data_IF_102447135204
#
_entry.id   IF_102447135204
#
_cell.length_a   1.000
_cell.length_b   1.000
_cell.length_c   1.000
_cell.angle_alpha   90.00
_cell.angle_beta   90.00
_cell.angle_gamma   90.00
#
_symmetry.space_group_name_H-M   'P 1'
#
loop_
_entity.id
_entity.type
_entity.pdbx_description
1 polymer ?
#
# COMPACT_ATOMS: atom_id res chain seq x y z
N UNK A 1 -0.23 -4.16 14.21
CA UNK A 1 0.59 -5.26 12.90
C UNK A 1 1.24 -3.90 11.93
N UNK A 2 2.25 -4.45 11.83
CA UNK A 2 2.99 -3.64 11.19
C UNK A 2 2.30 -3.57 9.43
N UNK A 3 2.37 -2.35 8.76
CA UNK A 3 1.43 -2.94 7.45
C UNK A 3 2.87 -2.48 6.35
N UNK A 4 2.86 -3.10 5.41
CA UNK A 4 4.17 -2.54 4.49
C UNK A 4 3.38 -2.76 2.77
N UNK A 5 3.93 -1.71 2.13
CA UNK A 5 3.59 -1.42 0.93
C UNK A 5 5.12 -2.34 0.28
N UNK A 6 4.51 -3.29 -0.74
CA UNK A 6 5.19 -3.88 -1.98
C UNK A 6 5.70 -3.10 -3.41
N UNK A 7 7.20 -3.83 -3.37
CA UNK A 7 7.23 -2.85 -4.65
C UNK A 7 8.49 -3.49 -5.07
N UNK A 8 8.67 -4.00 -6.77
CA UNK A 8 9.84 -4.52 -7.45
C UNK A 8 10.68 -3.01 -8.35
N UNK A 9 12.32 -3.75 -7.59
CA UNK A 9 12.65 -2.21 -8.53
C UNK A 9 13.51 -3.73 -9.53
N UNK A 10 13.48 -3.22 -11.16
CA UNK A 10 14.38 -3.90 -12.59
C UNK A 10 15.20 -3.19 -12.66
N UNK A 11 16.33 -3.89 -12.38
CA UNK A 11 17.88 -3.56 -13.23
C UNK A 11 18.28 -3.73 -14.48
N UNK A 12 18.42 -3.37 -15.25
CA UNK A 12 19.04 -3.33 -16.53
C UNK A 12 20.35 -3.66 -16.78
N UNK A 13 21.12 -4.47 -17.08
CA UNK A 13 22.70 -3.86 -17.58
C UNK A 13 23.10 -4.80 -18.11
N UNK A 14 23.68 -4.22 -19.12
CA UNK A 14 24.94 -5.44 -19.98
C UNK A 14 23.96 -6.68 -20.59
N UNK A 15 23.22 -6.52 -21.07
CA UNK A 15 22.20 -7.62 -21.29
C UNK A 15 21.94 -8.61 -20.32
N UNK A 16 21.74 -8.24 -18.90
CA UNK A 16 21.28 -9.10 -17.75
C UNK A 16 20.10 -8.12 -17.23
N UNK A 17 19.41 -8.47 -16.40
CA UNK A 17 19.08 -7.60 -15.40
C UNK A 17 18.36 -8.79 -13.79
N UNK A 18 18.35 -7.72 -13.07
CA UNK A 18 17.84 -8.12 -11.79
C UNK A 18 17.01 -7.49 -11.43
N UNK A 19 16.57 -8.34 -10.12
CA UNK A 19 14.70 -7.56 -9.65
C UNK A 19 14.98 -7.61 -8.32
N UNK A 20 14.82 -6.88 -7.68
CA UNK A 20 14.99 -6.31 -6.30
C UNK A 20 13.77 -5.97 -5.65
N UNK A 21 13.33 -7.08 -4.89
CA UNK A 21 11.91 -6.94 -4.05
C UNK A 21 12.18 -6.38 -2.44
N UNK A 22 11.50 -4.73 -2.85
CA UNK A 22 11.46 -4.15 -1.50
C UNK A 22 9.85 -3.87 -0.50
N UNK A 23 10.20 -4.50 0.46
CA UNK A 23 9.40 -3.90 1.57
C UNK A 23 9.30 -2.57 2.63
N UNK A 24 8.09 -1.78 2.15
CA UNK A 24 8.26 -0.27 2.78
C UNK A 24 7.24 -0.43 4.62
N UNK A 25 7.59 0.02 5.05
CA UNK A 25 6.56 -0.21 6.39
C UNK A 25 5.71 1.25 6.60
N UNK A 26 4.51 1.30 6.49
CA UNK A 26 3.90 2.81 6.92
C UNK A 26 2.43 2.64 8.01
N UNK A 27 2.40 3.61 7.78
CA UNK A 27 1.44 4.13 8.92
C UNK A 27 -0.48 3.79 8.59
N UNK A 28 -0.41 2.83 9.03
CA UNK A 28 -1.82 2.35 8.75
C UNK A 28 -3.17 3.27 9.27
N UNK A 29 -2.95 2.79 10.05
CA UNK A 29 -4.42 3.99 11.11
C UNK A 29 -3.98 5.41 10.18
N UNK A 30 -2.77 6.11 10.46
CA UNK A 30 -3.02 7.09 9.22
C UNK A 30 -3.25 7.31 8.00
N UNK A 31 -3.05 6.11 7.19
CA UNK A 31 -3.30 5.87 5.41
C UNK A 31 -5.17 5.78 5.95
N UNK A 32 -5.69 4.90 7.03
CA UNK A 32 -7.26 5.32 6.87
C UNK A 32 -7.48 6.21 7.41
N UNK A 33 -7.24 6.87 8.02
CA UNK A 33 -7.72 8.21 9.11
C UNK A 33 -7.70 9.72 7.60
N UNK A 34 -7.02 9.33 6.44
CA UNK A 34 -6.77 10.05 5.12
C UNK A 34 -8.27 9.98 4.27
N UNK A 35 -9.06 8.71 4.81
CA UNK A 35 -9.86 8.27 3.94
C UNK A 35 -11.48 9.39 4.27
N UNK A 36 -11.44 9.57 6.06
CA UNK A 36 -11.79 10.02 6.51
C UNK A 36 -11.75 11.54 6.09
N UNK A 37 -11.07 12.35 5.96
CA UNK A 37 -10.37 13.73 6.30
C UNK A 37 -10.71 14.01 4.84
N UNK A 38 -10.26 13.15 3.93
CA UNK A 38 -10.32 13.83 2.13
C UNK A 38 -12.30 13.44 1.75
N UNK A 39 -13.03 13.08 2.96
CA UNK A 39 -14.34 12.33 2.61
C UNK A 39 -14.30 11.45 1.26
N UNK A 40 -13.66 10.72 1.10
CA UNK A 40 -13.43 9.50 -0.16
C UNK A 40 -15.01 9.05 -0.23
N UNK A 41 -15.44 9.25 -1.06
CA UNK A 41 -16.55 8.50 -1.69
C UNK A 41 -16.88 7.06 -1.52
N UNK A 42 -17.79 6.53 -0.67
CA UNK A 42 -17.96 4.82 -0.46
C UNK A 42 -16.42 4.44 0.25
N UNK A 43 -15.99 5.06 0.93
CA UNK A 43 -14.76 4.73 1.65
C UNK A 43 -14.58 3.67 2.55
N UNK A 44 -15.76 3.79 3.20
CA UNK A 44 -16.02 2.21 4.35
C UNK A 44 -16.57 0.70 3.31
N UNK A 45 -16.85 1.04 1.76
CA UNK A 45 -16.77 -0.07 1.26
C UNK A 45 -15.44 -0.61 0.55
N UNK A 46 -14.61 0.48 0.44
CA UNK A 46 -13.42 0.40 -0.28
C UNK A 46 -12.36 0.40 1.02
N UNK A 47 -12.34 0.66 2.14
CA UNK A 47 -11.87 -0.14 3.36
C UNK A 47 -12.27 -1.58 3.78
N UNK A 48 -13.53 -2.29 3.63
CA UNK A 48 -13.97 -3.17 3.37
C UNK A 48 -13.05 -4.45 2.56
N UNK A 49 -13.62 -3.76 1.32
CA UNK A 49 -13.24 -4.60 0.28
C UNK A 49 -11.58 -5.11 0.32
N UNK A 50 -10.87 -4.02 0.44
CA UNK A 50 -9.43 -3.91 0.16
C UNK A 50 -8.36 -4.17 1.50
N UNK A 51 -8.64 -3.78 2.16
CA UNK A 51 -8.07 -3.51 4.06
C UNK A 51 -8.71 -4.44 4.90
N UNK A 52 -9.94 -4.95 4.52
CA UNK A 52 -10.67 -5.83 5.55
C UNK A 52 -10.99 -5.27 6.65
N UNK A 53 -10.96 -3.99 6.55
CA UNK A 53 -11.13 -3.00 7.98
C UNK A 53 -12.98 -2.73 8.40
N UNK A 54 -13.82 -2.91 9.06
CA UNK A 54 -15.14 -3.08 9.44
C UNK A 54 -15.14 -1.44 10.06
N UNK A 55 -15.16 -0.46 9.35
CA UNK A 55 -15.51 0.92 10.43
C UNK A 55 -17.12 1.12 10.26
#
# INVERSE_FOLDING_TARGET
MNHFAQHGIVNFDAGQFSVELKKVPYDNENFINQYLKLQIPDYKTILKIFYGKNI
#
